data_IF_935235944506
#
_entry.id   IF_935235944506
#
_cell.length_a   1.000
_cell.length_b   1.000
_cell.length_c   1.000
_cell.angle_alpha   90.00
_cell.angle_beta   90.00
_cell.angle_gamma   90.00
#
_symmetry.space_group_name_H-M   'P 1'
#
loop_
_entity.id
_entity.type
_entity.pdbx_description
1 polymer ?
#
# COMPACT_ATOMS: atom_id res chain seq x y z
N UNK A 1 8.72 -5.60 17.61
CA UNK A 1 8.53 -4.66 18.41
C UNK A 1 6.75 -4.21 17.71
N UNK A 2 5.62 -3.76 18.50
CA UNK A 2 4.07 -3.32 18.28
C UNK A 2 5.07 -1.69 17.60
N UNK A 3 3.95 -1.90 15.95
CA UNK A 3 4.58 -0.41 15.39
C UNK A 3 2.85 0.64 16.11
N UNK A 4 2.85 1.87 15.84
CA UNK A 4 1.86 2.38 16.41
C UNK A 4 1.00 2.64 15.03
N UNK A 5 1.45 2.04 14.13
CA UNK A 5 0.41 2.21 12.76
C UNK A 5 -1.01 1.33 12.53
N UNK A 6 -1.52 1.97 12.67
CA UNK A 6 -3.18 1.46 12.22
C UNK A 6 -3.48 1.28 10.95
N UNK A 7 -3.77 0.15 10.19
CA UNK A 7 -4.31 -0.12 9.05
C UNK A 7 -6.20 0.70 9.21
N UNK A 8 -6.47 0.87 8.51
CA UNK A 8 -7.89 1.99 8.83
C UNK A 8 -9.20 1.00 7.82
N UNK A 9 -10.43 0.61 8.10
CA UNK A 9 -11.05 0.07 7.15
C UNK A 9 -11.25 0.87 5.77
N UNK A 10 -11.22 -0.22 5.51
CA UNK A 10 -10.90 0.65 3.54
C UNK A 10 -12.58 0.97 3.42
N UNK A 11 -12.58 1.98 2.25
CA UNK A 11 -13.85 2.64 1.98
C UNK A 11 -14.86 1.86 0.90
N UNK A 12 -13.89 1.18 0.43
CA UNK A 12 -14.35 0.53 -1.10
C UNK A 12 -13.89 -1.04 -1.09
N UNK A 13 -14.44 -2.21 -1.44
CA UNK A 13 -14.13 -3.63 -1.91
C UNK A 13 -13.21 -2.71 -2.99
N UNK A 14 -12.16 -3.79 -3.57
CA UNK A 14 -11.33 -4.10 -4.96
C UNK A 14 -10.88 -4.73 -4.94
N UNK A 15 -9.88 -5.15 -6.18
CA UNK A 15 -9.34 -6.12 -7.06
C UNK A 15 -7.68 -5.64 -6.85
N UNK A 16 -7.70 -4.85 -6.07
CA UNK A 16 -5.89 -4.19 -5.99
C UNK A 16 -4.73 -5.36 -5.38
N UNK A 17 -3.97 -5.97 -5.58
CA UNK A 17 -3.03 -7.06 -4.66
C UNK A 17 -2.06 -6.67 -4.48
N UNK A 18 -1.34 -5.30 -4.63
CA UNK A 18 -0.14 -4.80 -3.98
C UNK A 18 0.33 -5.64 -4.08
N UNK A 19 0.71 -6.30 -4.87
CA UNK A 19 1.60 -7.75 -5.49
C UNK A 19 3.08 -6.67 -6.75
N UNK A 20 3.10 -5.78 -7.09
CA UNK A 20 4.09 -4.88 -7.63
C UNK A 20 5.29 -4.51 -6.59
N UNK A 21 5.93 -3.95 -7.43
CA UNK A 21 7.32 -3.39 -6.82
C UNK A 21 7.24 -2.16 -6.13
N UNK A 22 7.68 -2.18 -4.62
CA UNK A 22 7.42 -0.99 -3.65
C UNK A 22 7.78 -0.08 -4.21
N UNK A 23 7.15 1.20 -4.20
CA UNK A 23 8.12 2.91 -4.27
C UNK A 23 7.69 3.39 -3.04
N UNK A 24 8.78 4.42 -2.64
CA UNK A 24 8.28 5.16 -1.05
C UNK A 24 8.84 6.46 -1.68
N UNK A 25 8.49 7.36 -0.82
CA UNK A 25 9.04 8.56 -0.57
C UNK A 25 9.87 8.68 0.05
N UNK A 26 11.14 10.07 -0.01
CA UNK A 26 12.45 9.85 0.80
C UNK A 26 11.04 10.41 2.22
N UNK A 27 10.22 10.62 2.24
CA UNK A 27 9.98 10.70 4.23
C UNK A 27 9.45 9.80 4.62
N UNK A 28 8.91 8.62 3.93
CA UNK A 28 9.04 6.97 4.34
C UNK A 28 10.18 6.66 4.83
N UNK A 29 11.22 6.52 4.08
CA UNK A 29 13.03 5.75 4.37
C UNK A 29 13.15 6.72 5.30
N UNK A 30 13.26 8.51 5.05
CA UNK A 30 13.76 8.82 6.59
C UNK A 30 13.02 8.60 7.60
N UNK A 31 11.59 8.31 8.04
CA UNK A 31 11.17 8.30 9.11
C UNK A 31 10.63 7.60 9.58
N UNK A 32 10.87 6.15 8.47
CA UNK A 32 10.23 4.96 9.06
C UNK A 32 11.10 3.88 9.66
N UNK A 33 11.06 3.29 10.50
CA UNK A 33 12.07 2.02 10.00
C UNK A 33 12.10 0.96 9.55
N UNK A 34 12.91 0.05 9.05
CA UNK A 34 12.43 -1.35 7.82
C UNK A 34 11.43 -2.00 8.63
N UNK A 35 11.31 -1.95 9.81
CA UNK A 35 10.47 -2.74 10.92
C UNK A 35 9.27 -2.58 10.31
N UNK A 36 9.10 -1.12 10.71
CA UNK A 36 7.75 -0.60 10.62
C UNK A 36 7.10 -0.82 8.86
N UNK A 37 8.24 -0.27 8.12
CA UNK A 37 8.02 -1.00 6.29
C UNK A 37 7.75 -2.23 6.03
N UNK A 38 8.10 -3.23 6.56
CA UNK A 38 7.62 -4.25 6.67
C UNK A 38 6.21 -4.97 7.40
N UNK A 39 6.49 -4.23 7.83
CA UNK A 39 4.88 -4.19 9.23
C UNK A 39 3.94 -3.59 7.92
N UNK A 40 3.99 -2.42 7.34
CA UNK A 40 2.83 -1.73 6.97
C UNK A 40 2.65 -2.60 5.23
N UNK A 41 3.44 -3.43 4.46
CA UNK A 41 3.70 -4.01 3.41
C UNK A 41 2.82 -5.51 4.15
N UNK A 42 3.22 -5.91 5.10
CA UNK A 42 2.60 -7.41 5.54
C UNK A 42 1.00 -7.25 5.83
N UNK A 43 0.69 -5.87 6.23
CA UNK A 43 -0.36 -5.77 6.80
C UNK A 43 -1.06 -5.50 5.96
N UNK A 44 -0.94 -4.84 4.57
CA UNK A 44 -1.65 -5.05 3.51
C UNK A 44 -1.43 -6.03 2.74
N UNK A 45 -0.95 -7.45 2.64
CA UNK A 45 -0.82 -8.54 1.93
C UNK A 45 -1.85 -9.27 2.74
N UNK A 46 -1.84 -9.20 4.01
CA UNK A 46 -2.64 -9.79 5.03
C UNK A 46 -4.33 -9.12 4.49
N UNK A 47 -4.61 -8.30 4.57
CA UNK A 47 -5.72 -8.00 3.64
C UNK A 47 -6.26 -8.00 2.58
N UNK A 48 -5.29 -8.29 1.18
CA UNK A 48 -5.81 -8.67 0.16
C UNK A 48 -5.73 -9.79 0.22
N UNK A 49 -5.07 -11.11 1.29
CA UNK A 49 -5.55 -12.23 1.42
C UNK A 49 -6.52 -12.61 1.91
N UNK A 50 -6.91 -11.96 2.48
CA UNK A 50 -8.52 -12.03 3.49
C UNK A 50 -9.58 -11.67 2.61
N UNK A 51 -9.62 -10.66 2.09
CA UNK A 51 -10.42 -9.85 1.38
C UNK A 51 -10.97 -10.29 -0.21
N UNK A 52 -9.68 -11.40 -0.59
CA UNK A 52 -9.50 -11.77 -2.45
C UNK A 52 -9.30 -10.41 -3.24
N UNK A 53 -8.41 -9.32 -2.55
CA UNK A 53 -8.49 -7.89 -3.26
C UNK A 53 -8.74 -7.05 -2.14
N UNK A 54 -8.28 -5.71 -2.63
CA UNK A 54 -8.26 -4.70 -1.77
C UNK A 54 -8.45 -3.47 -2.74
N UNK A 55 -9.11 -2.26 -1.73
CA UNK A 55 -8.96 -1.40 -2.48
C UNK A 55 -7.98 -0.31 -2.86
N UNK A 56 -7.88 0.23 -3.87
CA UNK A 56 -6.86 0.80 -4.25
C UNK A 56 -5.95 1.88 -3.86
N UNK A 57 -6.38 1.89 -2.24
CA UNK A 57 -6.11 3.10 -1.42
C UNK A 57 -5.75 2.49 -0.02
N UNK A 58 -5.10 2.04 0.23
CA UNK A 58 -4.91 1.61 2.02
C UNK A 58 -4.61 2.70 2.91
N UNK A 59 -4.96 2.57 3.70
CA UNK A 59 -4.93 4.00 5.14
C UNK A 59 -3.99 3.54 6.19
N UNK A 60 -3.19 3.94 6.75
CA UNK A 60 -2.60 3.76 8.14
C UNK A 60 -2.58 4.87 8.75
N UNK A 61 -3.12 4.83 9.90
CA UNK A 61 -3.02 6.04 10.78
C UNK A 61 -1.76 5.73 12.43
N UNK A 62 -1.28 6.78 12.45
CA UNK A 62 -0.33 6.62 13.33
C UNK A 62 -1.50 6.75 15.03
N UNK A 63 -1.31 6.16 15.89
CA UNK A 63 -2.10 6.09 16.95
C UNK A 63 -2.05 7.29 17.75
N UNK A 64 -0.23 7.68 17.98
CA UNK A 64 -0.47 9.18 19.12
C UNK A 64 -0.20 10.18 18.28
N UNK A 65 0.57 10.17 17.03
CA UNK A 65 0.55 11.16 16.41
C UNK A 65 -0.46 11.62 15.25
N UNK A 66 -1.87 10.78 15.09
CA UNK A 66 -2.67 11.25 14.02
C UNK A 66 -2.01 11.28 12.73
N UNK A 67 -0.99 11.01 12.59
CA UNK A 67 -0.06 11.27 11.05
C UNK A 67 -0.67 9.73 9.73
N UNK A 68 -0.99 10.02 8.82
CA UNK A 68 -1.60 9.65 8.13
C UNK A 68 -0.56 8.45 7.09
N UNK A 69 -0.33 7.39 6.62
CA UNK A 69 0.33 7.21 5.72
C UNK A 69 -0.66 6.55 4.71
N UNK A 70 -0.38 6.78 3.27
CA UNK A 70 -1.07 5.99 2.01
C UNK A 70 -0.51 4.89 1.57
N UNK A 71 -0.80 3.84 1.08
CA UNK A 71 -0.42 3.06 -0.06
C UNK A 71 -1.14 2.61 -0.95
N UNK A 72 -0.79 3.19 -2.68
CA UNK A 72 -1.14 3.21 -3.46
C UNK A 72 -1.22 2.00 -4.42
N UNK A 73 -1.96 1.42 -5.08
CA UNK A 73 -1.86 0.27 -6.02
C UNK A 73 -2.54 0.80 -7.04
N UNK A 74 -1.54 0.76 -8.44
CA UNK A 74 -1.76 1.59 -9.59
C UNK A 74 -2.06 0.43 -10.48
N UNK A 75 -2.18 -1.08 -10.20
CA UNK A 75 -3.36 -1.72 -11.15
C UNK A 75 -3.78 -3.03 -10.16
N UNK A 76 -4.85 -3.13 -10.69
CA UNK A 76 -6.11 -3.69 -10.48
C UNK A 76 -5.81 -5.38 -11.07
N UNK A 77 -6.72 -6.44 -10.74
CA UNK A 77 -6.64 -7.32 -11.82
C UNK A 77 -7.24 -7.26 -13.00
N UNK A 78 -8.46 -6.00 -13.57
CA UNK A 78 -8.54 -5.50 -15.09
C UNK A 78 -7.84 -5.18 -15.85
N UNK A 79 -6.60 -4.05 -15.26
CA UNK A 79 -5.92 -3.83 -15.79
C UNK A 79 -4.87 -4.20 -16.25
N UNK A 80 -4.57 -5.56 -15.44
CA UNK A 80 -3.34 -6.29 -15.79
C UNK A 80 -3.79 -7.15 -16.81
N UNK A 81 -4.99 -7.33 -17.02
CA UNK A 81 -5.58 -8.75 -17.96
C UNK A 81 -5.23 -8.09 -19.27
N UNK A 82 -5.61 -6.80 -19.33
CA UNK A 82 -5.81 -6.02 -20.45
C UNK A 82 -4.96 -5.43 -21.10
N UNK A 83 -3.84 -5.48 -20.21
CA UNK A 83 -2.32 -4.72 -20.70
C UNK A 83 -1.73 -5.53 -21.20
N UNK A 84 -0.36 -4.96 -22.42
CA UNK A 84 0.30 -6.19 -22.50
C UNK A 84 1.73 -5.83 -21.72
N UNK A 85 2.45 -7.41 -21.45
CA UNK A 85 3.42 -7.88 -20.82
C UNK A 85 4.52 -6.73 -20.45
N UNK A 86 4.56 -5.93 -20.98
CA UNK A 86 5.61 -4.45 -21.46
C UNK A 86 5.09 -3.60 -20.70
N UNK A 87 3.62 -3.42 -20.41
CA UNK A 87 2.84 -2.50 -19.85
C UNK A 87 3.21 -3.23 -18.61
N UNK A 88 2.59 -4.52 -18.22
CA UNK A 88 2.66 -4.70 -16.58
C UNK A 88 3.44 -4.60 -16.39
N UNK A 89 4.71 -5.20 -16.49
CA UNK A 89 5.93 -4.84 -16.40
C UNK A 89 7.11 -3.36 -16.00
N UNK A 90 6.20 -2.34 -16.34
CA UNK A 90 6.76 -1.08 -15.97
C UNK A 90 5.91 -0.59 -15.06
N UNK A 91 4.64 -1.15 -14.91
CA UNK A 91 3.54 -0.50 -14.09
C UNK A 91 3.25 -1.14 -12.67
N UNK A 92 3.73 -1.96 -12.76
CA UNK A 92 3.49 -3.04 -11.61
C UNK A 92 3.94 -2.97 -10.74
N UNK A 93 3.60 -1.60 -9.75
CA UNK A 93 4.11 -1.38 -8.37
C UNK A 93 2.91 -0.56 -7.57
N UNK A 94 3.36 -0.17 -6.53
CA UNK A 94 2.43 0.61 -5.37
C UNK A 94 3.68 1.41 -4.84
N UNK A 95 2.51 2.93 -4.38
CA UNK A 95 3.73 3.62 -3.90
C UNK A 95 3.14 3.66 -2.36
N UNK A 96 3.82 4.15 -1.38
CA UNK A 96 3.93 4.34 0.00
C UNK A 96 4.30 5.30 0.44
N UNK A 97 3.80 6.32 0.78
CA UNK A 97 3.83 7.69 1.24
C UNK A 97 3.29 8.48 2.20
N UNK A 98 3.58 9.46 3.32
CA UNK A 98 2.75 10.55 3.76
C UNK A 98 1.75 10.96 3.47
N UNK A 99 0.30 11.11 3.67
CA UNK A 99 -0.22 11.81 3.51
C UNK A 99 -0.39 13.20 2.73
N UNK A 100 1.00 13.59 3.76
CA UNK A 100 0.56 15.11 3.91
C UNK A 100 2.11 15.39 2.26
N UNK A 101 2.71 14.30 1.42
CA UNK A 101 2.62 14.76 0.62
C UNK A 101 2.28 14.11 -0.30
N UNK A 102 1.24 13.55 -0.40
CA UNK A 102 0.17 13.44 -1.74
C UNK A 102 -0.45 14.66 -2.45
#
# INVERSE_FOLDING_TARGET
MPTNWVLQPQEQPGTYRFDGNPYMTRGIHEELSPEEIDFLISQIHERVKSGNGADYLQVFVHSVSGRRIFVIDNLNDSSKTNASPGFINANNYFTIMFAEEY
#
